data_IF_203286012194
#
_entry.id   IF_203286012194
#
_cell.length_a   1.000
_cell.length_b   1.000
_cell.length_c   1.000
_cell.angle_alpha   90.00
_cell.angle_beta   90.00
_cell.angle_gamma   90.00
#
_symmetry.space_group_name_H-M   'P 1'
#
loop_
_entity.id
_entity.type
_entity.pdbx_description
1 polymer ?
#
# COMPACT_ATOMS: atom_id res chain seq x y z
N UNK A 1 40.16 5.09 -4.59
CA UNK A 1 38.91 4.38 -5.03
C UNK A 1 37.60 5.65 -4.95
N UNK A 2 38.10 6.70 -5.53
CA UNK A 2 36.96 7.73 -5.46
C UNK A 2 35.61 7.41 -6.40
N UNK A 3 34.76 6.92 -5.91
CA UNK A 3 33.34 6.95 -6.22
C UNK A 3 33.08 8.91 -6.71
N UNK A 4 32.88 8.87 -7.65
CA UNK A 4 32.10 10.27 -8.55
C UNK A 4 31.00 9.61 -8.36
N UNK A 5 30.04 10.28 -7.48
CA UNK A 5 28.88 10.56 -7.75
C UNK A 5 28.44 11.43 -8.40
N UNK A 6 28.27 11.39 -10.13
CA UNK A 6 27.62 12.00 -10.87
C UNK A 6 26.26 12.31 -10.09
N UNK A 7 26.17 13.53 -9.45
CA UNK A 7 25.23 13.93 -8.81
C UNK A 7 24.15 14.17 -10.11
N UNK A 8 22.92 14.19 -10.32
CA UNK A 8 22.03 14.55 -11.24
C UNK A 8 21.51 15.59 -10.91
N UNK A 9 22.11 17.06 -11.47
CA UNK A 9 21.52 18.21 -11.35
C UNK A 9 20.06 18.17 -12.17
N UNK A 10 19.39 18.70 -11.04
CA UNK A 10 17.86 19.16 -11.08
C UNK A 10 18.21 20.68 -12.01
N UNK A 11 18.71 21.50 -10.45
CA UNK A 11 18.44 22.97 -11.21
C UNK A 11 19.19 23.58 -10.36
N UNK A 12 20.17 24.45 -11.13
CA UNK A 12 21.04 25.67 -10.31
C UNK A 12 20.33 27.37 -10.62
N UNK A 13 20.15 27.82 -9.91
CA UNK A 13 20.51 28.86 -9.28
C UNK A 13 21.53 29.79 -9.40
N UNK A 14 21.71 31.10 -9.83
CA UNK A 14 23.36 31.33 -9.89
C UNK A 14 23.15 32.84 -10.89
N UNK A 15 24.41 34.11 -10.70
CA UNK A 15 24.58 34.68 -11.16
C UNK A 15 23.15 35.52 -11.00
N UNK A 16 22.55 35.67 -9.84
CA UNK A 16 21.14 36.50 -9.29
C UNK A 16 20.32 36.33 -10.31
N UNK A 17 19.85 35.15 -10.85
CA UNK A 17 18.34 34.88 -11.29
C UNK A 17 17.96 33.66 -10.70
N UNK A 18 16.73 34.07 -10.30
CA UNK A 18 16.06 33.40 -9.23
C UNK A 18 15.71 32.14 -9.95
N UNK A 19 15.10 30.55 -9.39
CA UNK A 19 14.79 29.72 -10.16
C UNK A 19 13.45 28.92 -9.48
N UNK A 20 12.16 28.98 -10.24
CA UNK A 20 11.10 27.84 -9.04
C UNK A 20 11.01 27.12 -10.23
N UNK A 21 10.37 25.73 -9.07
CA UNK A 21 9.54 24.61 -9.92
C UNK A 21 8.55 23.71 -9.10
N UNK A 22 8.76 22.26 -9.51
CA UNK A 22 8.18 21.46 -8.96
C UNK A 22 9.34 19.91 -8.44
N UNK A 23 9.74 19.49 -7.77
CA UNK A 23 10.56 18.16 -7.19
C UNK A 23 9.20 16.72 -7.48
N UNK A 24 9.58 15.92 -8.11
CA UNK A 24 9.09 14.58 -8.28
C UNK A 24 9.77 13.75 -6.70
N UNK A 25 8.62 12.69 -6.07
CA UNK A 25 9.48 12.32 -4.94
C UNK A 25 10.31 11.43 -5.22
N UNK A 26 11.47 11.80 -4.10
CA UNK A 26 12.61 11.11 -4.07
C UNK A 26 13.53 11.74 -3.66
N UNK A 27 14.67 11.44 -2.93
CA UNK A 27 15.72 11.77 -2.39
C UNK A 27 16.62 12.96 -2.63
N UNK A 28 16.91 14.13 -2.22
CA UNK A 28 17.56 15.32 -3.24
C UNK A 28 18.38 15.66 -2.04
N UNK A 29 19.65 16.51 -2.62
CA UNK A 29 20.66 17.25 -2.14
C UNK A 29 20.63 18.65 -2.20
N UNK A 30 20.26 19.84 -1.55
CA UNK A 30 20.64 21.16 -1.70
C UNK A 30 22.42 21.86 -1.36
N UNK A 31 22.71 22.47 -2.10
CA UNK A 31 23.70 23.56 -1.48
C UNK A 31 23.16 24.84 -1.81
N UNK A 32 23.51 25.74 -0.77
CA UNK A 32 23.69 27.27 -0.84
C UNK A 32 24.44 27.58 -0.75
N UNK A 33 25.52 28.56 -0.90
CA UNK A 33 26.50 29.61 -1.10
C UNK A 33 25.94 30.85 -1.03
N UNK A 34 26.26 31.48 -0.24
CA UNK A 34 26.37 33.26 0.21
C UNK A 34 27.50 33.47 -0.83
N UNK A 35 27.09 34.76 -1.53
CA UNK A 35 28.16 35.46 -2.33
C UNK A 35 28.86 36.55 -1.15
N UNK A 36 29.96 37.12 -1.87
CA UNK A 36 31.04 37.75 -1.50
C UNK A 36 30.55 38.78 -1.28
N UNK A 37 31.27 39.60 -0.06
CA UNK A 37 31.03 41.21 0.41
C UNK A 37 32.28 41.58 -1.22
N UNK A 38 32.22 43.46 -1.61
CA UNK A 38 32.68 43.84 -2.25
C UNK A 38 33.99 43.91 -2.07
N UNK A 39 34.96 43.45 -3.03
CA UNK A 39 36.86 43.41 -2.88
C UNK A 39 37.30 44.72 -3.38
N UNK A 40 38.10 45.26 -2.60
CA UNK A 40 39.01 46.67 -2.98
C UNK A 40 40.32 46.07 -3.61
N UNK A 41 40.82 46.53 -4.49
CA UNK A 41 42.04 46.05 -5.04
C UNK A 41 43.33 45.86 -3.75
N UNK A 42 43.20 46.29 -2.79
CA UNK A 42 43.87 46.31 -1.58
C UNK A 42 43.60 44.94 -0.86
N UNK A 43 42.05 45.10 -0.36
CA UNK A 43 41.75 43.97 0.51
C UNK A 43 40.39 43.20 -0.05
N UNK A 44 40.60 41.97 -0.07
CA UNK A 44 39.10 40.81 -0.02
C UNK A 44 38.03 40.86 0.64
N UNK A 45 36.70 41.11 -0.24
CA UNK A 45 35.38 41.17 0.46
C UNK A 45 34.98 39.59 0.84
N UNK A 46 34.64 39.93 2.20
CA UNK A 46 34.16 38.73 2.82
C UNK A 46 33.27 37.70 2.14
N UNK A 47 33.81 36.33 2.03
CA UNK A 47 33.28 35.24 1.34
C UNK A 47 32.11 34.62 2.08
N UNK A 48 31.28 34.57 1.05
CA UNK A 48 29.44 33.92 1.61
C UNK A 48 29.94 32.32 2.03
N UNK A 49 28.85 32.17 3.21
CA UNK A 49 28.99 31.09 3.84
C UNK A 49 28.56 29.78 2.92
N UNK A 50 28.60 28.13 3.23
CA UNK A 50 28.14 26.93 2.60
C UNK A 50 27.00 26.44 3.98
N UNK A 51 26.23 26.03 3.24
CA UNK A 51 24.58 25.38 3.93
C UNK A 51 24.62 23.93 2.45
N UNK A 52 25.03 23.10 3.07
CA UNK A 52 24.41 21.67 2.38
C UNK A 52 23.72 20.77 3.39
N UNK A 53 22.59 19.98 2.45
CA UNK A 53 21.89 19.14 3.44
C UNK A 53 20.78 18.04 2.22
N UNK A 54 21.02 16.96 3.28
CA UNK A 54 19.73 16.18 2.05
C UNK A 54 18.31 16.03 2.63
N UNK A 55 17.81 16.09 2.29
CA UNK A 55 16.35 15.49 2.59
C UNK A 55 15.37 14.72 1.22
N UNK A 56 14.34 13.96 1.50
CA UNK A 56 13.83 13.47 0.92
C UNK A 56 12.13 14.39 1.02
N UNK A 57 11.51 13.82 -0.26
CA UNK A 57 10.40 14.49 -1.09
C UNK A 57 9.33 13.36 -1.37
N UNK A 58 8.59 13.57 -0.20
CA UNK A 58 7.34 12.80 -0.76
C UNK A 58 6.05 13.53 -1.15
N UNK A 59 5.52 12.74 -2.15
CA UNK A 59 4.43 13.39 -3.22
C UNK A 59 5.54 14.46 -4.05
N UNK A 60 4.93 15.09 -4.37
CA UNK A 60 5.28 16.58 -5.32
C UNK A 60 5.72 17.73 -4.47
N UNK A 61 6.57 18.35 -4.78
CA UNK A 61 7.04 19.57 -3.44
C UNK A 61 7.30 20.36 -4.80
N UNK A 62 7.13 22.41 -3.97
CA UNK A 62 7.51 23.57 -4.77
C UNK A 62 8.69 23.69 -4.45
N UNK A 63 9.67 24.13 -5.23
CA UNK A 63 10.71 24.95 -4.70
C UNK A 63 10.73 26.12 -5.38
N UNK A 64 11.54 27.43 -4.60
CA UNK A 64 11.95 28.43 -4.95
C UNK A 64 13.24 29.03 -4.36
N UNK A 65 14.28 29.10 -5.36
CA UNK A 65 15.62 29.47 -4.78
C UNK A 65 16.06 30.63 -5.32
N UNK A 66 16.49 31.29 -4.46
CA UNK A 66 17.08 32.55 -4.29
C UNK A 66 18.85 32.50 -4.84
N UNK A 67 19.40 32.99 -5.79
CA UNK A 67 21.00 33.01 -5.59
C UNK A 67 21.79 34.41 -5.11
N UNK A 68 22.62 34.56 -4.38
CA UNK A 68 23.12 35.81 -3.28
C UNK A 68 23.75 36.34 -5.07
N UNK A 69 23.36 38.16 -5.02
CA UNK A 69 24.87 38.27 -5.91
C UNK A 69 25.90 39.03 -5.45
N UNK A 70 26.98 38.98 -5.51
CA UNK A 70 28.58 40.13 -5.38
C UNK A 70 27.93 41.40 -4.72
N UNK A 71 28.41 41.99 -3.50
CA UNK A 71 28.51 43.44 -3.99
C UNK A 71 29.00 43.78 -4.70
N UNK A 72 29.09 45.48 -5.20
CA UNK A 72 29.48 45.98 -6.15
C UNK A 72 29.52 47.37 -5.00
N UNK A 73 30.39 48.47 -6.28
CA UNK A 73 30.68 49.76 -5.55
C UNK A 73 29.35 50.37 -5.16
N UNK A 74 27.96 50.50 -6.10
CA UNK A 74 27.16 50.78 -6.22
C UNK A 74 25.81 50.30 -5.69
N UNK A 75 25.34 48.69 -5.71
CA UNK A 75 24.85 48.10 -5.52
C UNK A 75 25.60 47.09 -4.17
N UNK A 76 24.57 46.62 -3.19
CA UNK A 76 24.28 45.75 -2.65
C UNK A 76 23.84 44.37 -3.16
N UNK A 77 24.81 43.21 -2.79
CA UNK A 77 24.18 41.92 -3.62
C UNK A 77 22.56 41.72 -3.43
N UNK A 78 21.96 41.25 -4.24
CA UNK A 78 20.60 41.02 -4.53
C UNK A 78 20.82 39.42 -3.62
N UNK A 79 19.57 39.16 -2.48
CA UNK A 79 18.38 39.91 -2.27
C UNK A 79 18.73 40.67 -1.16
N UNK A 80 19.38 40.40 -0.27
CA UNK A 80 19.52 41.20 1.29
C UNK A 80 21.06 41.35 1.55
N UNK A 81 21.54 41.66 0.63
CA UNK A 81 23.19 42.23 0.93
C UNK A 81 22.94 43.96 1.42
N UNK A 82 23.99 43.80 2.55
CA UNK A 82 24.53 45.55 3.27
C UNK A 82 24.66 46.08 2.30
N UNK A 83 23.96 47.75 2.67
CA UNK A 83 24.47 48.49 1.90
C UNK A 83 25.54 49.62 2.53
N UNK A 84 26.77 49.89 2.04
CA UNK A 84 27.42 50.76 2.51
C UNK A 84 27.69 51.92 2.89
N UNK A 85 27.73 52.68 4.14
CA UNK A 85 27.40 53.80 4.36
C UNK A 85 28.61 55.17 3.55
N UNK A 86 29.13 55.03 2.67
CA UNK A 86 29.93 55.54 2.25
C UNK A 86 30.69 55.03 1.08
N UNK A 87 31.39 55.97 -0.12
CA UNK A 87 31.70 55.09 -1.24
C UNK A 87 33.23 54.41 -0.69
N UNK A 88 33.69 54.84 0.02
CA UNK A 88 35.21 54.00 0.73
C UNK A 88 35.02 52.68 1.44
N UNK A 89 33.60 52.47 1.75
CA UNK A 89 33.46 50.88 1.83
C UNK A 89 32.81 50.00 0.79
N UNK A 90 32.81 48.93 1.03
CA UNK A 90 32.07 47.77 0.08
C UNK A 90 30.88 47.63 0.46
N UNK A 91 30.46 47.10 -0.50
CA UNK A 91 28.64 46.55 -0.03
C UNK A 91 28.94 45.18 0.07
N UNK A 92 27.65 44.73 1.04
CA UNK A 92 27.67 43.36 1.31
C UNK A 92 27.40 42.45 0.20
N UNK A 93 27.70 41.28 0.26
CA UNK A 93 26.92 40.09 -0.84
C UNK A 93 25.63 39.56 -0.11
N UNK A 94 25.19 39.37 -1.23
CA UNK A 94 23.73 38.64 -0.86
C UNK A 94 23.67 37.58 -0.61
N UNK A 95 22.92 36.88 0.59
CA UNK A 95 22.51 35.31 0.68
C UNK A 95 22.31 34.43 0.13
N UNK A 96 21.84 33.32 -0.41
CA UNK A 96 21.51 32.42 -1.30
C UNK A 96 20.48 31.63 -0.53
N UNK A 97 19.24 31.59 -0.93
CA UNK A 97 18.07 30.66 -0.09
C UNK A 97 17.71 30.19 -0.87
N UNK A 98 17.51 28.54 -0.75
CA UNK A 98 16.16 27.43 -0.85
C UNK A 98 15.10 27.91 0.10
N UNK A 99 13.89 27.67 -0.84
CA UNK A 99 12.47 27.29 0.02
C UNK A 99 11.97 26.41 -0.51
N UNK A 100 11.18 25.10 0.14
CA UNK A 100 10.69 24.10 -0.14
C UNK A 100 9.27 24.18 0.25
N UNK A 101 8.08 24.63 -0.16
CA UNK A 101 6.57 24.47 0.26
C UNK A 101 6.06 22.90 0.14
N UNK A 102 5.75 22.29 0.99
CA UNK A 102 4.73 21.45 1.21
C UNK A 102 3.30 21.93 2.08
N UNK A 103 3.04 21.31 3.14
CA UNK A 103 1.71 21.81 4.17
C UNK A 103 2.64 22.83 5.24
N UNK A 104 3.92 22.88 5.48
CA UNK A 104 4.70 23.67 5.71
C UNK A 104 6.21 24.06 4.96
N UNK A 105 6.71 25.45 5.06
CA UNK A 105 7.71 26.34 4.25
C UNK A 105 8.97 25.47 5.23
N UNK A 106 9.92 24.98 4.47
CA UNK A 106 10.80 24.53 4.70
C UNK A 106 12.19 25.70 4.23
N UNK A 107 13.07 26.05 4.69
CA UNK A 107 13.94 27.19 4.03
C UNK A 107 15.64 26.51 4.44
N UNK A 108 16.38 26.59 3.99
CA UNK A 108 17.91 27.00 3.87
C UNK A 108 18.53 28.37 2.99
N UNK A 109 19.06 28.69 4.00
CA UNK A 109 19.78 30.12 3.95
C UNK A 109 21.31 30.23 3.96
N UNK A 110 22.76 30.27 2.96
CA UNK A 110 23.94 30.74 3.12
C UNK A 110 23.96 32.27 3.42
N UNK A 111 24.33 32.54 4.47
CA UNK A 111 24.79 34.32 4.35
C UNK A 111 25.73 34.70 3.57
N UNK A 112 25.43 35.84 3.03
CA UNK A 112 26.72 36.42 2.24
C UNK A 112 27.57 36.88 2.98
N UNK A 113 28.98 37.33 2.68
CA UNK A 113 29.99 38.37 2.98
C UNK A 113 29.79 39.68 3.26
N UNK A 114 30.53 40.20 4.05
CA UNK A 114 30.24 42.04 4.17
C UNK A 114 31.46 42.41 3.35
N UNK A 115 31.53 43.65 2.81
CA UNK A 115 32.41 44.47 1.74
C UNK A 115 33.49 44.54 2.31
N UNK A 116 34.20 44.89 2.04
CA UNK A 116 35.50 44.97 2.43
C UNK A 116 35.90 46.97 2.43
N UNK A 117 37.41 47.30 3.22
CA UNK A 117 37.62 48.25 3.01
C UNK A 117 38.70 48.82 2.46
N UNK A 118 39.38 50.37 1.91
CA UNK A 118 41.02 50.27 1.80
C UNK A 118 42.12 49.78 2.97
N UNK A 119 41.48 49.58 4.11
CA UNK A 119 42.45 49.11 5.06
C UNK A 119 41.69 48.01 5.54
N UNK A 120 41.06 46.99 5.71
CA UNK A 120 40.65 45.92 5.57
C UNK A 120 39.63 45.16 5.45
N UNK A 121 40.05 43.90 5.48
CA UNK A 121 39.33 42.56 4.86
C UNK A 121 37.51 42.26 4.79
N UNK A 122 36.68 42.22 4.50
CA UNK A 122 35.62 41.96 4.43
C UNK A 122 35.63 40.63 5.54
N UNK A 123 34.17 40.41 6.67
CA UNK A 123 33.97 39.81 7.25
C UNK A 123 33.37 38.43 6.52
N UNK A 124 33.81 37.11 6.57
CA UNK A 124 33.15 36.40 6.22
C UNK A 124 31.75 35.92 6.47
N UNK A 125 31.22 35.52 5.42
CA UNK A 125 29.31 34.72 6.17
C UNK A 125 29.35 33.64 7.04
N UNK A 126 28.15 33.30 7.91
CA UNK A 126 28.37 32.27 8.31
C UNK A 126 29.55 31.94 9.65
N UNK A 127 29.56 33.06 10.55
CA UNK A 127 30.26 32.50 11.68
C UNK A 127 30.75 31.44 11.82
N UNK A 128 31.45 30.82 12.99
CA UNK A 128 31.92 29.43 12.90
C UNK A 128 30.54 28.77 14.45
N UNK A 129 30.18 28.04 14.29
CA UNK A 129 29.34 27.32 15.13
C UNK A 129 27.57 27.81 15.46
N UNK A 130 27.69 29.00 15.43
CA UNK A 130 26.04 29.42 15.20
C UNK A 130 24.92 28.79 14.70
N UNK A 131 24.20 28.13 15.05
CA UNK A 131 23.16 28.08 14.40
C UNK A 131 22.43 28.19 15.64
N UNK A 132 21.04 28.98 15.29
CA UNK A 132 19.75 30.00 15.64
C UNK A 132 18.83 28.14 15.70
N UNK A 133 18.50 27.41 17.18
CA UNK A 133 17.70 26.47 17.19
C UNK A 133 16.48 27.77 17.30
N UNK A 134 14.97 27.70 16.66
CA UNK A 134 14.02 28.53 17.01
C UNK A 134 13.33 27.48 17.83
N UNK A 135 13.31 27.94 19.18
CA UNK A 135 11.72 27.29 20.36
C UNK A 135 11.17 28.29 19.95
N UNK A 136 9.70 27.11 19.74
CA UNK A 136 8.85 28.05 19.46
C UNK A 136 7.91 27.93 20.48
N UNK A 137 8.30 29.45 21.05
CA UNK A 137 7.46 30.19 22.13
C UNK A 137 8.44 31.24 22.65
N UNK A 138 7.57 32.50 22.18
CA UNK A 138 7.81 33.39 22.44
C UNK A 138 9.50 34.35 22.01
N UNK A 139 9.26 34.73 20.81
CA UNK A 139 10.14 36.44 20.53
C UNK A 139 11.53 36.78 21.37
N UNK A 140 12.07 35.80 21.32
CA UNK A 140 13.35 35.59 22.23
C UNK A 140 14.57 35.33 21.65
N UNK A 141 15.62 35.91 20.93
CA UNK A 141 16.55 35.00 20.26
C UNK A 141 17.80 35.00 21.25
N UNK A 142 18.02 33.62 21.48
CA UNK A 142 19.30 33.19 22.72
C UNK A 142 20.04 33.06 21.72
N UNK A 143 21.59 34.22 21.65
CA UNK A 143 22.72 33.86 21.36
C UNK A 143 22.74 32.86 21.81
N UNK A 144 23.65 31.82 21.04
CA UNK A 144 24.32 30.61 22.15
C UNK A 144 25.87 30.86 20.97
N UNK A 145 26.33 31.54 21.32
CA UNK A 145 28.15 32.07 20.20
C UNK A 145 28.62 31.07 21.46
N UNK A 146 29.74 30.04 20.48
CA UNK A 146 31.04 29.90 21.00
C UNK A 146 31.64 31.43 21.08
N UNK A 147 31.99 31.81 22.22
CA UNK A 147 32.53 33.31 22.18
C UNK A 147 34.63 33.13 22.36
N UNK A 148 34.70 31.86 22.09
CA UNK A 148 36.15 31.62 21.75
C UNK A 148 36.69 32.20 20.80
N UNK A 149 36.04 32.26 19.32
CA UNK A 149 36.00 33.01 18.34
C UNK A 149 36.15 34.57 17.84
N UNK A 150 35.50 35.22 18.94
CA UNK A 150 35.56 36.18 18.86
C UNK A 150 36.97 36.95 19.01
N UNK A 151 37.71 36.00 19.85
CA UNK A 151 38.99 36.40 20.71
C UNK A 151 40.11 35.92 19.74
N UNK A 152 39.95 35.60 18.49
CA UNK A 152 40.92 35.16 17.44
C UNK A 152 42.14 36.04 17.36
N UNK A 153 43.46 36.15 17.46
CA UNK A 153 44.22 37.41 17.20
C UNK A 153 44.18 37.83 15.90
N UNK A 154 43.38 37.31 14.89
CA UNK A 154 42.89 37.94 13.75
C UNK A 154 41.88 37.94 13.10
N UNK A 155 40.89 37.14 14.28
CA UNK A 155 39.68 37.64 13.26
C UNK A 155 39.05 38.63 14.14
N UNK A 156 38.58 39.74 13.20
CA UNK A 156 38.30 41.27 13.13
C UNK A 156 37.15 41.17 13.90
N UNK A 157 37.16 41.43 15.09
CA UNK A 157 36.10 41.80 16.09
C UNK A 157 34.66 42.18 15.70
N UNK A 158 33.36 41.80 16.86
CA UNK A 158 32.30 42.20 16.83
C UNK A 158 32.18 43.68 17.50
N UNK A 159 33.20 44.73 16.70
CA UNK A 159 33.28 45.78 17.13
C UNK A 159 31.64 46.68 17.54
N UNK A 160 31.41 47.55 17.64
CA UNK A 160 30.01 48.52 17.53
C UNK A 160 29.83 48.82 15.96
N UNK A 161 29.03 48.51 15.18
CA UNK A 161 28.97 48.60 14.16
C UNK A 161 28.97 50.36 13.69
N UNK A 162 29.73 51.09 13.52
CA UNK A 162 29.73 52.54 13.26
C UNK A 162 29.48 52.97 11.78
N UNK A 163 30.89 52.13 10.62
CA UNK A 163 30.77 52.42 9.58
C UNK A 163 31.38 50.89 8.60
N UNK A 164 30.12 50.94 7.46
CA UNK A 164 30.81 49.26 7.11
C UNK A 164 29.61 49.17 6.85
N UNK A 165 29.10 47.88 5.51
CA UNK A 165 28.07 46.97 4.48
C UNK A 165 28.54 45.82 5.43
N UNK A 166 27.49 44.85 6.31
CA UNK A 166 26.94 43.65 6.38
C UNK A 166 26.65 43.03 5.28
N UNK A 167 27.14 41.65 5.47
CA UNK A 167 26.92 40.75 4.72
C UNK A 167 25.45 40.31 4.68
N UNK A 168 24.83 40.20 3.64
CA UNK A 168 22.59 39.66 3.44
C UNK A 168 23.04 37.84 3.97
N UNK A 169 21.57 37.81 4.72
CA UNK A 169 20.81 37.11 4.93
C UNK A 169 21.47 35.52 5.66
N UNK A 170 20.59 34.80 5.85
CA UNK A 170 20.81 33.51 7.53
C UNK A 170 19.55 34.22 8.42
N UNK A 171 19.60 33.42 9.32
CA UNK A 171 18.58 33.69 11.02
C UNK A 171 18.78 35.05 11.46
N UNK A 172 19.86 35.41 11.27
CA UNK A 172 20.41 36.89 11.86
C UNK A 172 21.07 37.50 10.36
N UNK A 173 20.08 38.56 9.85
CA UNK A 173 20.90 39.41 9.02
C UNK A 173 22.15 39.84 9.52
N UNK A 174 22.85 40.35 8.30
CA UNK A 174 24.31 41.08 8.64
C UNK A 174 23.86 42.59 9.08
N UNK A 175 24.48 43.38 10.07
CA UNK A 175 24.28 44.51 10.52
C UNK A 175 25.26 45.14 9.91
N UNK A 176 24.92 46.41 9.07
CA UNK A 176 25.66 47.35 8.86
C UNK A 176 25.98 48.49 9.57
N UNK A 177 26.92 49.21 9.95
CA UNK A 177 27.27 50.23 10.73
C UNK A 177 26.05 51.37 10.90
N UNK A 178 26.14 51.91 11.66
CA UNK A 178 25.77 53.63 11.97
C UNK A 178 26.45 54.69 12.30
N UNK A 179 26.76 55.51 11.56
CA UNK A 179 27.57 56.86 11.56
C UNK A 179 27.57 57.06 12.71
N UNK A 180 28.70 57.20 13.13
CA UNK A 180 29.31 58.06 14.30
C UNK A 180 30.24 59.20 14.50
N UNK A 181 30.72 60.26 14.23
CA UNK A 181 31.44 60.85 14.02
C UNK A 181 32.55 61.04 14.94
N UNK A 182 33.22 59.86 15.92
CA UNK A 182 33.95 60.00 16.61
C UNK A 182 34.94 59.03 16.88
N UNK A 183 34.76 57.35 16.20
CA UNK A 183 35.52 56.85 16.54
C UNK A 183 36.17 55.73 15.38
N UNK A 184 37.37 55.48 15.75
CA UNK A 184 38.41 55.17 14.31
C UNK A 184 38.45 53.87 14.49
N UNK A 185 37.27 52.80 15.07
CA UNK A 185 37.52 51.50 14.82
C UNK A 185 36.12 50.97 14.47
N UNK A 186 35.81 50.93 13.08
CA UNK A 186 34.85 50.45 12.14
C UNK A 186 35.21 50.67 10.73
N UNK A 187 35.67 49.85 9.81
CA UNK A 187 35.46 49.93 8.66
C UNK A 187 34.32 48.90 8.08
N UNK A 188 34.15 47.82 8.50
CA UNK A 188 33.85 46.75 8.02
C UNK A 188 32.70 46.13 8.74
N UNK A 189 31.06 45.55 7.97
CA UNK A 189 30.28 45.20 8.85
C UNK A 189 30.19 43.95 9.11
N UNK A 190 29.12 43.15 9.85
CA UNK A 190 28.77 42.02 10.56
C UNK A 190 28.47 40.99 9.70
N UNK A 191 28.94 40.03 9.07
CA UNK A 191 28.16 39.16 8.03
C UNK A 191 27.11 37.96 8.86
N UNK A 192 25.66 37.77 8.42
CA UNK A 192 24.98 37.17 8.96
C UNK A 192 25.11 35.76 9.24
N UNK A 193 24.15 34.85 9.76
CA UNK A 193 24.66 33.76 10.48
C UNK A 193 23.61 32.22 9.65
N UNK A 194 24.55 31.70 9.06
CA UNK A 194 23.72 30.32 8.28
C UNK A 194 22.73 29.65 8.97
N UNK A 195 21.47 29.16 8.04
CA UNK A 195 20.62 28.63 9.00
C UNK A 195 19.94 28.03 8.04
N UNK A 196 18.96 26.92 8.62
CA UNK A 196 17.85 26.37 7.95
C UNK A 196 16.58 26.19 9.52
N UNK A 197 15.33 25.76 8.43
CA UNK A 197 14.18 25.38 9.85
C UNK A 197 14.68 24.20 10.28
N UNK A 198 14.01 24.16 11.97
CA UNK A 198 14.26 23.18 12.60
C UNK A 198 13.07 22.04 12.47
N UNK A 199 13.33 20.67 12.44
CA UNK A 199 12.20 19.35 12.17
C UNK A 199 13.32 18.59 11.78
N UNK A 200 12.80 17.13 10.94
CA UNK A 200 13.39 16.07 10.60
C UNK A 200 13.41 15.58 9.11
N UNK A 201 12.70 17.25 8.60
CA UNK A 201 12.77 17.08 7.12
C UNK A 201 14.22 17.39 6.16
N UNK A 202 15.15 18.23 6.94
CA UNK A 202 16.32 17.94 6.30
C UNK A 202 17.52 17.26 7.35
N UNK A 203 18.58 16.31 6.62
CA UNK A 203 19.09 15.49 7.15
C UNK A 203 21.17 15.87 7.03
N UNK A 204 21.42 15.16 7.36
CA UNK A 204 23.24 15.20 7.04
C UNK A 204 23.63 16.96 6.70
N UNK A 205 23.27 17.48 7.82
CA UNK A 205 23.56 19.24 7.47
C UNK A 205 25.16 19.49 7.72
N UNK A 206 25.42 19.77 6.66
CA UNK A 206 26.77 20.97 7.21
C UNK A 206 26.91 22.17 6.99
N UNK A 207 26.91 22.88 7.96
CA UNK A 207 27.10 24.28 7.22
C UNK A 207 28.46 24.73 8.09
N UNK A 208 29.17 25.88 6.49
CA UNK A 208 30.39 25.81 6.93
C UNK A 208 30.71 27.82 6.53
N UNK A 209 31.48 28.24 7.47
CA UNK A 209 31.42 29.62 7.24
C UNK A 209 32.24 29.92 6.09
N UNK A 210 32.37 31.18 5.41
CA UNK A 210 33.04 31.75 4.19
C UNK A 210 34.71 31.63 4.18
N UNK A 211 35.24 31.35 5.48
CA UNK A 211 36.44 31.26 5.96
C UNK A 211 37.05 29.85 5.39
N UNK A 212 36.10 28.83 5.35
CA UNK A 212 36.23 27.45 4.68
C UNK A 212 37.02 27.18 3.48
N UNK A 213 36.66 27.58 1.99
CA UNK A 213 36.95 27.90 0.99
C UNK A 213 37.19 28.78 0.10
N UNK A 214 36.91 30.20 0.81
CA UNK A 214 37.43 31.65 0.33
C UNK A 214 36.67 31.59 -1.13
N UNK A 215 35.49 31.26 -1.00
CA UNK A 215 34.36 30.94 -2.22
C UNK A 215 34.35 32.59 -2.92
N UNK A 216 34.78 32.87 -4.14
CA UNK A 216 34.17 34.23 -4.68
C UNK A 216 33.80 34.33 -5.32
N UNK A 217 32.42 35.87 -5.93
CA UNK A 217 31.79 35.95 -6.52
C UNK A 217 30.55 35.73 -6.25
N UNK A 218 29.76 35.68 -7.09
CA UNK A 218 28.37 35.24 -7.01
C UNK A 218 27.82 34.02 -6.03
N UNK A 219 26.86 34.19 -5.29
CA UNK A 219 26.51 32.99 -4.63
C UNK A 219 25.60 31.68 -5.72
N UNK A 220 25.15 30.85 -5.27
CA UNK A 220 24.52 30.18 -5.97
C UNK A 220 23.50 29.43 -5.06
N UNK A 221 22.47 28.84 -5.64
CA UNK A 221 21.76 27.47 -4.94
C UNK A 221 21.70 26.61 -6.04
N UNK A 222 22.35 25.10 -5.49
CA UNK A 222 22.31 24.07 -6.41
C UNK A 222 21.58 22.97 -5.93
N UNK A 223 20.43 21.91 -6.60
CA UNK A 223 19.78 21.05 -6.08
C UNK A 223 20.30 20.13 -7.07
N UNK A 224 20.35 18.29 -6.15
CA UNK A 224 20.97 17.29 -7.10
C UNK A 224 19.93 16.82 -6.22
N UNK A 225 19.72 14.86 -7.15
CA UNK A 225 19.03 14.50 -6.43
C UNK A 225 20.02 12.75 -6.68
N UNK A 226 19.91 11.93 -5.78
CA UNK A 226 20.21 10.65 -5.28
C UNK A 226 19.41 9.89 -6.29
N UNK A 227 18.46 9.61 -5.96
CA UNK A 227 17.45 8.93 -6.76
C UNK A 227 15.95 9.58 -6.96
N UNK A 228 15.10 9.25 -7.57
CA UNK A 228 13.76 9.74 -8.40
C UNK A 228 12.73 8.40 -8.03
N UNK A 229 11.94 8.39 -7.09
CA UNK A 229 11.24 7.04 -7.30
C UNK A 229 10.26 6.81 -8.96
N UNK A 230 10.41 5.74 -9.14
CA UNK A 230 9.53 5.19 -10.05
C UNK A 230 8.03 5.61 -10.67
N UNK A 231 7.65 5.96 -11.71
CA UNK A 231 6.27 6.37 -11.85
C UNK A 231 5.31 5.77 -11.26
N UNK A 232 3.95 6.83 -10.62
CA UNK A 232 2.96 6.75 -9.83
C UNK A 232 3.82 6.25 -8.07
N UNK A 233 4.73 6.18 -8.03
CA UNK A 233 5.25 6.15 -6.50
C UNK A 233 5.20 7.94 -5.83
N UNK A 234 5.15 7.61 -4.74
CA UNK A 234 4.94 8.86 -4.32
C UNK A 234 5.72 8.77 -2.83
N UNK A 235 6.20 7.73 -2.57
CA UNK A 235 7.63 7.75 -1.61
C UNK A 235 7.85 6.23 -1.46
N UNK A 236 9.89 6.40 -1.74
CA UNK A 236 10.43 5.48 -1.80
C UNK A 236 12.09 5.28 -1.47
N UNK A 237 12.82 4.32 -1.36
CA UNK A 237 13.55 4.22 -0.76
C UNK A 237 14.76 3.92 -1.79
N UNK A 238 14.67 3.91 -2.91
CA UNK A 238 15.46 3.87 -4.02
C UNK A 238 14.36 3.81 -5.38
N UNK A 239 15.34 3.92 -6.56
CA UNK A 239 14.89 4.10 -8.11
C UNK A 239 13.99 2.87 -8.50
N UNK A 240 14.03 1.54 -7.62
CA UNK A 240 13.84 0.50 -7.95
C UNK A 240 12.60 -0.55 -7.15
N UNK A 241 12.12 0.02 -5.98
CA UNK A 241 11.13 -0.05 -4.90
C UNK A 241 10.38 0.89 -4.58
N UNK A 242 9.09 0.83 -4.39
CA UNK A 242 7.92 1.89 -3.83
C UNK A 242 7.51 1.20 -2.59
N UNK A 243 7.39 2.26 -1.74
CA UNK A 243 6.91 2.26 -0.54
C UNK A 243 5.56 2.76 -0.11
N UNK A 244 5.37 3.69 -1.32
CA UNK A 244 3.67 4.03 -1.45
C UNK A 244 3.01 4.45 -2.64
N UNK A 245 2.28 4.16 -3.52
CA UNK A 245 1.56 4.62 -4.67
C UNK A 245 0.88 5.57 -4.31
N UNK A 246 0.35 6.76 -5.20
CA UNK A 246 -0.36 7.37 -5.65
C UNK A 246 -2.06 7.05 -5.55
N UNK A 247 -2.83 7.56 -5.21
CA UNK A 247 -3.95 7.36 -5.01
C UNK A 247 -5.35 6.71 -6.13
N UNK A 248 -4.60 6.95 -7.54
CA UNK A 248 -4.90 5.36 -7.89
C UNK A 248 -4.55 4.62 -8.77
N UNK A 249 -3.45 4.32 -8.03
CA UNK A 249 -2.38 3.06 -7.81
C UNK A 249 -2.22 1.90 -6.88
N UNK A 250 -2.06 0.78 -7.13
CA UNK A 250 -2.02 -0.31 -5.79
C UNK A 250 -0.39 -0.85 -5.93
N UNK A 251 -0.25 -0.84 -4.50
CA UNK A 251 1.33 -0.93 -4.57
C UNK A 251 1.50 -3.00 -4.48
N UNK A 252 1.86 -3.35 -5.54
CA UNK A 252 1.92 -4.70 -5.75
C UNK A 252 3.58 -5.12 -6.07
N UNK A 253 4.41 -5.94 -5.11
CA UNK A 253 5.77 -6.24 -5.45
C UNK A 253 6.37 -5.29 -5.60
N UNK A 254 6.38 -4.09 -4.76
CA UNK A 254 6.96 -3.02 -4.44
C UNK A 254 6.86 -2.42 -5.79
N UNK A 255 5.86 -2.04 -6.76
CA UNK A 255 6.33 -1.73 -7.77
C UNK A 255 3.95 -0.75 -8.42
N UNK A 256 4.09 0.57 -8.66
CA UNK A 256 3.11 1.02 -8.56
C UNK A 256 2.47 1.13 -9.88
N UNK A 257 2.43 -0.35 -10.91
CA UNK A 257 2.38 -0.38 -11.92
C UNK A 257 0.53 -0.38 -12.28
N UNK A 258 -0.27 -1.00 -11.42
CA UNK A 258 -1.39 -1.47 -11.39
C UNK A 258 -2.56 -0.61 -10.63
N UNK A 259 -3.74 -0.29 -11.14
CA UNK A 259 -4.60 0.73 -10.69
C UNK A 259 -5.53 -0.43 -9.46
N UNK A 260 -5.38 -1.73 -9.87
CA UNK A 260 -6.18 -2.35 -8.99
C UNK A 260 -5.32 -3.79 -9.00
N UNK A 261 -5.38 -4.75 -7.42
CA UNK A 261 -5.40 -5.98 -7.21
C UNK A 261 -5.23 -6.69 -8.29
N UNK A 262 -4.31 -7.56 -8.96
CA UNK A 262 -4.40 -9.19 -9.87
C UNK A 262 -5.01 -10.27 -8.99
N UNK A 263 -5.67 -10.92 -9.83
CA UNK A 263 -5.89 -12.07 -8.98
C UNK A 263 -5.39 -12.80 -8.09
N UNK A 264 -5.54 -13.66 -7.34
CA UNK A 264 -5.32 -13.99 -5.96
C UNK A 264 -4.53 -12.91 -5.27
N UNK A 265 -4.98 -11.76 -5.21
CA UNK A 265 -4.77 -10.67 -4.15
C UNK A 265 -5.92 -9.48 -3.87
N UNK A 266 -5.73 -9.11 -2.53
CA UNK A 266 -7.03 -8.03 -2.05
C UNK A 266 -6.66 -6.44 -2.00
N UNK A 267 -7.00 -5.45 -2.17
CA UNK A 267 -6.56 -4.30 -1.87
C UNK A 267 -6.89 -3.90 -0.08
N UNK A 268 -5.80 -3.59 0.50
CA UNK A 268 -5.98 -3.34 1.82
C UNK A 268 -5.15 -2.16 2.24
N UNK A 269 -5.78 -0.86 1.81
CA UNK A 269 -5.61 0.78 2.20
C UNK A 269 -4.25 0.95 1.37
N UNK A 270 -4.78 0.47 -0.50
CA UNK A 270 -3.58 1.24 -1.66
C UNK A 270 -2.71 0.03 -1.99
N UNK A 271 -2.40 -1.08 -0.77
CA UNK A 271 -1.54 -1.93 -0.88
C UNK A 271 -2.55 -3.85 -0.86
N UNK A 272 -1.89 -4.72 -1.85
CA UNK A 272 -2.13 -5.59 -2.54
C UNK A 272 -1.49 -6.77 -1.02
N UNK A 273 -2.49 -7.74 -0.65
CA UNK A 273 -2.01 -8.53 -0.01
C UNK A 273 -2.32 -10.10 -0.76
N UNK A 274 -1.79 -10.73 -0.78
CA UNK A 274 -1.97 -12.29 -1.03
C UNK A 274 -3.48 -12.79 -0.32
N UNK A 275 -4.70 -13.11 -0.80
CA UNK A 275 -5.71 -14.38 -0.48
C UNK A 275 -5.40 -15.50 0.34
N UNK A 276 -6.00 -15.99 1.12
CA UNK A 276 -6.22 -17.38 2.04
C UNK A 276 -5.68 -18.25 0.80
N UNK A 277 -4.62 -19.31 0.88
CA UNK A 277 -4.46 -20.33 0.00
C UNK A 277 -5.05 -20.98 -1.06
N UNK A 278 -5.39 -21.25 -1.98
CA UNK A 278 -5.95 -22.10 -3.11
C UNK A 278 -7.44 -20.96 -3.17
N UNK A 279 -7.11 -19.73 -3.15
CA UNK A 279 -8.23 -18.62 -3.65
C UNK A 279 -7.91 -18.11 -4.70
N UNK A 280 -8.74 -17.86 -5.53
CA UNK A 280 -8.66 -17.16 -6.86
C UNK A 280 -9.13 -15.76 -6.51
N UNK A 281 -10.07 -15.28 -5.92
CA UNK A 281 -10.51 -13.76 -5.62
C UNK A 281 -11.14 -13.73 -4.12
N UNK A 282 -10.60 -13.00 -3.37
CA UNK A 282 -10.89 -12.67 -1.73
C UNK A 282 -11.12 -11.25 -1.25
N UNK A 283 -12.33 -10.90 -0.55
CA UNK A 283 -12.15 -9.41 -0.15
C UNK A 283 -11.46 -9.38 1.16
N UNK A 284 -10.94 -10.19 1.76
CA UNK A 284 -9.61 -9.69 3.19
C UNK A 284 -9.34 -11.25 3.17
N UNK A 285 -8.13 -11.57 3.97
CA UNK A 285 -7.31 -12.29 4.43
C UNK A 285 -7.81 -13.61 4.63
N UNK A 286 -9.38 -13.71 5.36
CA UNK A 286 -9.83 -15.07 5.83
C UNK A 286 -11.03 -15.56 4.29
N UNK A 287 -11.70 -14.60 3.76
CA UNK A 287 -12.98 -14.89 2.91
C UNK A 287 -12.51 -14.85 1.36
N UNK A 288 -12.63 -16.58 1.27
CA UNK A 288 -12.68 -16.59 -0.58
C UNK A 288 -14.23 -16.28 -0.92
N UNK A 289 -14.47 -15.68 -2.09
CA UNK A 289 -15.37 -15.58 -2.90
C UNK A 289 -15.35 -16.61 -4.02
N UNK A 290 -13.52 -17.11 -4.77
CA UNK A 290 -13.74 -18.11 -5.67
C UNK A 290 -12.68 -18.91 -6.06
N UNK A 291 -12.85 -20.15 -5.99
CA UNK A 291 -11.29 -21.01 -5.83
C UNK A 291 -10.87 -21.39 -6.72
N UNK A 292 -9.18 -21.45 -7.24
CA UNK A 292 -8.47 -21.93 -8.35
C UNK A 292 -9.27 -23.35 -8.54
N UNK A 293 -8.78 -23.40 -9.98
CA UNK A 293 -8.98 -24.96 -10.50
C UNK A 293 -8.66 -25.74 -9.80
N UNK A 294 -9.55 -27.13 -9.82
CA UNK A 294 -9.46 -28.08 -8.76
C UNK A 294 -9.62 -27.96 -7.23
N UNK A 295 -10.32 -26.62 -6.52
CA UNK A 295 -10.74 -26.83 -5.34
C UNK A 295 -12.05 -25.92 -5.78
N UNK A 296 -12.91 -26.68 -4.16
CA UNK A 296 -14.25 -26.38 -3.92
C UNK A 296 -14.15 -25.22 -3.24
N UNK A 297 -15.00 -23.94 -3.32
CA UNK A 297 -15.58 -23.25 -2.31
C UNK A 297 -16.56 -24.11 -1.27
N UNK A 298 -15.86 -23.90 -0.14
CA UNK A 298 -16.82 -24.48 1.64
C UNK A 298 -16.68 -23.49 2.49
N UNK A 299 -17.74 -23.09 3.35
CA UNK A 299 -17.75 -22.40 4.25
C UNK A 299 -17.01 -20.89 3.81
N UNK A 300 -16.41 -20.52 2.95
CA UNK A 300 -15.32 -18.85 2.71
C UNK A 300 -14.07 -19.45 2.37
N UNK A 301 -13.84 -20.98 1.93
CA UNK A 301 -12.39 -21.61 1.85
C UNK A 301 -12.09 -22.43 0.80
N UNK A 302 -11.07 -22.58 0.31
CA UNK A 302 -10.81 -23.44 -0.90
C UNK A 302 -9.74 -24.39 -0.48
N UNK A 303 -10.02 -25.29 0.52
CA UNK A 303 -9.19 -26.21 1.22
C UNK A 303 -9.60 -27.80 0.65
N UNK A 304 -10.29 -28.03 -0.34
CA UNK A 304 -10.79 -28.91 -0.52
C UNK A 304 -10.94 -29.42 -2.15
N UNK A 305 -10.80 -30.19 -2.74
CA UNK A 305 -11.63 -30.82 -3.69
C UNK A 305 -12.19 -31.62 -4.04
N UNK A 306 -12.91 -32.11 -2.84
CA UNK A 306 -14.50 -33.36 -2.92
C UNK A 306 -15.51 -32.25 -1.83
N UNK A 307 -16.53 -32.00 -2.30
CA UNK A 307 -17.32 -31.48 -1.05
C UNK A 307 -17.69 -32.75 0.27
N UNK A 308 -17.96 -31.95 1.48
CA UNK A 308 -17.86 -32.83 2.45
C UNK A 308 -19.42 -33.50 2.55
N UNK A 309 -19.60 -34.61 3.54
CA UNK A 309 -21.17 -35.55 3.60
C UNK A 309 -22.20 -33.99 3.90
N UNK A 310 -23.32 -34.53 3.50
CA UNK A 310 -24.40 -33.49 3.75
C UNK A 310 -24.36 -32.30 2.74
N UNK A 311 -23.32 -31.86 1.26
CA UNK A 311 -23.17 -31.14 0.31
C UNK A 311 -23.02 -31.84 -0.93
N UNK A 312 -23.08 -30.66 -1.81
CA UNK A 312 -22.65 -31.14 -3.34
C UNK A 312 -22.28 -30.58 -4.28
N UNK A 313 -21.45 -30.60 -5.41
CA UNK A 313 -20.89 -29.54 -5.81
C UNK A 313 -21.46 -28.92 -6.84
N UNK A 314 -21.89 -27.63 -6.83
CA UNK A 314 -22.68 -26.99 -7.88
C UNK A 314 -21.94 -25.70 -8.44
N UNK A 315 -21.13 -25.97 -9.80
CA UNK A 315 -20.65 -25.12 -10.29
C UNK A 315 -18.68 -24.77 -9.57
N UNK A 316 -18.76 -25.27 -8.74
CA UNK A 316 -17.57 -25.66 -8.10
C UNK A 316 -17.53 -24.88 -6.58
N UNK A 317 -18.90 -24.54 -6.11
CA UNK A 317 -19.20 -24.64 -4.77
C UNK A 317 -20.01 -25.81 -4.28
N UNK A 318 -19.67 -25.62 -3.01
CA UNK A 318 -20.06 -27.09 -2.34
C UNK A 318 -21.72 -26.33 -1.25
N UNK A 319 -22.62 -26.61 -2.35
CA UNK A 319 -24.17 -26.05 -1.87
C UNK A 319 -24.84 -27.39 -1.07
N UNK A 320 -25.73 -26.97 0.09
CA UNK A 320 -26.25 -27.77 0.94
C UNK A 320 -27.29 -29.02 0.47
N UNK A 321 -27.20 -30.18 0.61
CA UNK A 321 -28.11 -31.41 0.20
C UNK A 321 -29.98 -30.59 0.56
N UNK A 322 -30.91 -30.97 -0.10
CA UNK A 322 -32.27 -30.62 0.49
C UNK A 322 -32.23 -31.87 1.62
N UNK A 323 -33.23 -31.03 2.60
CA UNK A 323 -33.23 -31.90 4.12
C UNK A 323 -32.90 -33.39 3.85
N UNK A 324 -32.49 -33.78 4.86
CA UNK A 324 -32.21 -35.59 5.46
C UNK A 324 -31.84 -36.20 4.02
N UNK A 325 -30.78 -35.47 3.22
CA UNK A 325 -30.05 -36.14 2.41
C UNK A 325 -28.57 -36.65 3.23
N UNK A 326 -27.89 -37.36 3.09
CA UNK A 326 -26.66 -37.66 3.17
C UNK A 326 -25.54 -37.24 1.67
N UNK A 327 -25.71 -37.83 0.50
CA UNK A 327 -25.44 -37.59 -0.56
C UNK A 327 -26.18 -37.32 -1.48
N UNK A 328 -25.93 -36.50 -1.70
CA UNK A 328 -27.29 -35.69 -2.84
C UNK A 328 -25.75 -35.61 -4.40
N UNK A 329 -26.33 -36.12 -5.59
CA UNK A 329 -25.69 -35.98 -6.48
C UNK A 329 -26.00 -34.74 -7.30
N UNK A 330 -26.98 -33.92 -7.18
CA UNK A 330 -27.98 -33.18 -7.51
C UNK A 330 -29.27 -32.19 -6.30
N UNK A 331 -29.47 -31.71 -6.20
CA UNK A 331 -30.53 -30.90 -5.32
C UNK A 331 -31.35 -31.91 -4.97
N UNK A 332 -31.99 -32.71 -6.14
CA UNK A 332 -33.32 -33.35 -5.67
C UNK A 332 -32.98 -34.74 -6.26
N UNK A 333 -32.05 -35.50 -6.32
CA UNK A 333 -31.59 -36.95 -6.02
C UNK A 333 -30.77 -37.64 -5.05
N UNK A 334 -31.29 -38.08 -4.17
CA UNK A 334 -30.40 -38.82 -3.00
C UNK A 334 -30.18 -40.19 -3.28
N UNK A 335 -28.62 -40.27 -3.04
CA UNK A 335 -27.87 -41.70 -3.11
C UNK A 335 -28.18 -42.27 -1.64
N UNK A 336 -28.52 -41.83 -0.63
CA UNK A 336 -28.32 -41.85 0.96
C UNK A 336 -28.94 -40.96 1.74
N UNK A 337 -30.20 -41.74 2.88
CA UNK A 337 -30.72 -40.47 3.59
C UNK A 337 -30.09 -40.54 4.64
N UNK A 338 -29.90 -39.30 5.64
CA UNK A 338 -29.78 -39.41 6.75
C UNK A 338 -30.66 -40.23 8.17
N UNK A 339 -29.89 -41.08 8.75
CA UNK A 339 -30.54 -41.64 9.83
C UNK A 339 -31.66 -40.97 10.77
N UNK A 340 -32.53 -41.19 10.71
CA UNK A 340 -33.56 -42.47 10.66
C UNK A 340 -34.50 -42.57 9.14
N UNK A 341 -34.04 -41.77 8.31
CA UNK A 341 -34.80 -41.44 7.13
C UNK A 341 -34.73 -42.43 6.14
N UNK A 342 -35.36 -43.20 5.53
CA UNK A 342 -35.47 -44.30 4.70
C UNK A 342 -35.33 -43.94 3.01
N UNK A 343 -34.65 -44.48 2.20
CA UNK A 343 -34.61 -44.18 0.82
C UNK A 343 -35.80 -44.81 -0.20
N UNK A 344 -36.79 -43.96 -0.42
CA UNK A 344 -37.88 -44.35 -1.63
C UNK A 344 -38.15 -43.33 -2.78
N UNK A 345 -38.04 -44.43 -4.25
CA UNK A 345 -38.20 -43.31 -5.19
C UNK A 345 -37.28 -42.00 -4.74
N UNK A 346 -36.06 -41.95 -4.68
CA UNK A 346 -34.95 -41.27 -5.06
C UNK A 346 -35.31 -40.14 -3.19
N UNK A 347 -35.67 -40.14 -2.73
CA UNK A 347 -36.61 -38.92 -1.96
C UNK A 347 -36.25 -39.87 -0.22
N UNK A 348 -35.75 -38.93 0.61
CA UNK A 348 -35.60 -39.33 1.98
C UNK A 348 -36.17 -38.27 3.19
N UNK A 349 -38.28 -38.45 2.98
CA UNK A 349 -38.90 -37.87 3.18
C UNK A 349 -39.40 -38.86 4.75
N UNK A 350 -39.28 -40.08 4.12
CA UNK A 350 -40.04 -40.79 5.55
C UNK A 350 -39.32 -41.93 6.41
N UNK A 351 -39.35 -42.37 7.58
CA UNK A 351 -38.90 -43.07 8.52
C UNK A 351 -39.37 -44.49 8.70
N UNK A 352 -40.34 -44.74 7.50
CA UNK A 352 -41.57 -45.95 7.28
C UNK A 352 -41.37 -46.33 6.17
N UNK A 353 -41.47 -47.79 5.59
CA UNK A 353 -41.41 -47.97 4.06
C UNK A 353 -42.99 -47.73 3.95
N UNK A 354 -43.46 -47.35 2.46
CA UNK A 354 -44.96 -47.53 2.33
C UNK A 354 -45.74 -48.88 2.63
N UNK A 355 -46.64 -48.49 2.28
CA UNK A 355 -47.14 -50.10 1.79
C UNK A 355 -46.94 -50.78 -0.16
N UNK A 356 -46.57 -51.77 -0.20
CA UNK A 356 -45.94 -52.67 -1.29
C UNK A 356 -44.28 -52.97 -0.94
N UNK A 357 -43.83 -52.10 0.23
CA UNK A 357 -42.31 -52.17 0.18
C UNK A 357 -41.82 -52.70 1.76
N UNK A 358 -40.74 -53.00 2.01
CA UNK A 358 -40.04 -53.53 2.87
C UNK A 358 -38.71 -52.83 3.21
N UNK A 359 -38.22 -52.60 4.08
CA UNK A 359 -37.32 -52.15 4.85
C UNK A 359 -36.15 -53.01 5.10
N UNK A 360 -35.17 -52.86 3.61
CA UNK A 360 -33.99 -52.99 3.67
C UNK A 360 -32.45 -52.58 3.82
N UNK A 361 -32.15 -52.33 5.24
CA UNK A 361 -31.38 -51.40 5.60
C UNK A 361 -31.77 -50.10 5.89
N UNK A 362 -30.96 -48.75 4.66
CA UNK A 362 -31.54 -47.81 4.86
C UNK A 362 -32.50 -47.32 3.55
N UNK A 363 -32.98 -48.38 2.72
CA UNK A 363 -33.66 -48.21 1.77
C UNK A 363 -35.17 -48.75 1.25
N UNK A 364 -36.31 -48.77 1.14
CA UNK A 364 -37.31 -49.31 0.88
C UNK A 364 -37.40 -50.38 -0.38
N UNK A 365 -36.96 -51.28 -0.45
CA UNK A 365 -37.50 -51.74 -1.56
C UNK A 365 -38.50 -52.79 -1.54
N UNK A 366 -38.93 -53.01 -2.74
CA UNK A 366 -40.75 -53.99 -3.37
C UNK A 366 -40.74 -55.02 -2.95
N UNK A 367 -41.77 -55.34 -2.09
CA UNK A 367 -42.32 -57.06 -2.14
C UNK A 367 -42.46 -57.58 -3.28
N UNK A 368 -42.42 -58.89 -3.04
CA UNK A 368 -43.19 -59.72 -4.30
C UNK A 368 -44.27 -59.38 -4.89
N UNK A 369 -44.51 -59.72 -6.00
CA UNK A 369 -45.56 -59.38 -6.82
C UNK A 369 -46.69 -59.36 -6.42
N UNK A 370 -47.87 -58.94 -6.15
CA UNK A 370 -49.06 -58.77 -5.66
C UNK A 370 -49.17 -58.92 -4.47
N UNK A 371 -48.06 -58.89 -3.86
CA UNK A 371 -48.08 -58.24 -2.29
C UNK A 371 -48.41 -57.06 -1.57
N UNK A 372 -49.10 -56.63 -0.60
CA UNK A 372 -49.10 -55.23 0.09
C UNK A 372 -48.97 -54.94 1.22
N UNK A 373 -48.23 -55.95 1.81
CA UNK A 373 -47.31 -56.11 3.05
C UNK A 373 -46.46 -57.08 3.35
N UNK A 374 -45.10 -57.37 3.38
CA UNK A 374 -43.75 -57.88 3.46
C UNK A 374 -42.98 -57.99 4.40
N UNK A 375 -42.13 -59.10 4.44
CA UNK A 375 -40.87 -58.91 6.04
C UNK A 375 -39.98 -58.43 5.03
N UNK A 376 -40.00 -59.10 3.53
CA UNK A 376 -38.53 -59.48 2.86
C UNK A 376 -38.92 -59.63 1.47
N UNK A 377 -38.29 -59.28 0.35
CA UNK A 377 -38.52 -60.01 -0.85
C UNK A 377 -39.46 -61.28 -1.77
N UNK A 378 -39.30 -61.71 -0.70
CA UNK A 378 -39.94 -63.51 -0.75
C UNK A 378 -41.04 -63.65 0.02
N UNK A 379 -40.97 -62.96 1.19
CA UNK A 379 -42.13 -63.62 1.89
C UNK A 379 -43.46 -62.52 1.99
N UNK A 380 -44.65 -62.77 1.56
CA UNK A 380 -45.42 -61.84 1.81
C UNK A 380 -46.90 -62.29 2.76
N UNK A 381 -47.10 -60.78 3.82
CA UNK A 381 -47.90 -61.29 4.85
C UNK A 381 -49.58 -60.75 4.53
N UNK A 382 -49.28 -59.85 3.56
CA UNK A 382 -50.89 -59.19 2.86
C UNK A 382 -51.08 -59.20 1.05
N UNK A 383 -51.99 -59.72 0.65
CA UNK A 383 -52.47 -59.60 -0.80
C UNK A 383 -52.76 -58.42 -1.19
N UNK A 384 -52.44 -57.70 -1.99
CA UNK A 384 -53.56 -57.16 -3.00
C UNK A 384 -54.88 -57.36 -3.43
N UNK A 385 -56.01 -56.90 -2.92
CA UNK A 385 -57.64 -56.83 -3.36
C UNK A 385 -57.55 -58.17 -4.67
N UNK A 386 -58.23 -58.78 -4.48
CA UNK A 386 -58.55 -60.03 -5.79
C UNK A 386 -57.25 -61.90 -6.01
N UNK A 387 -56.00 -61.25 -4.91
CA UNK A 387 -55.12 -62.30 -4.49
C UNK A 387 -55.20 -63.03 -2.65
N UNK A 388 -55.14 -64.09 -2.65
CA UNK A 388 -55.08 -65.09 -1.82
C UNK A 388 -53.41 -65.70 -1.56
N UNK A 389 -53.32 -65.32 0.21
CA UNK A 389 -51.83 -65.63 0.91
C UNK A 389 -51.75 -67.34 0.60
N UNK A 390 -50.99 -67.87 -0.24
CA UNK A 390 -50.69 -69.41 -0.08
C UNK A 390 -48.97 -69.09 0.10
N UNK A 391 -48.83 -70.08 1.30
CA UNK A 391 -47.39 -70.66 1.45
C UNK A 391 -46.58 -69.44 1.60
N UNK A 392 -46.55 -68.40 1.65
CA UNK A 392 -45.79 -66.40 1.26
C UNK A 392 -46.22 -66.26 0.28
N UNK A 393 -46.66 -66.54 -0.65
CA UNK A 393 -46.91 -65.79 -2.14
C UNK A 393 -48.25 -65.44 -2.19
N UNK A 394 -48.31 -64.80 -3.13
CA UNK A 394 -49.88 -64.28 -3.57
C UNK A 394 -50.10 -64.73 -4.77
N UNK A 395 -51.54 -65.53 -4.79
CA UNK A 395 -51.81 -65.75 -6.22
C UNK A 395 -53.60 -65.38 -6.69
N UNK A 396 -53.60 -65.43 -7.37
CA UNK A 396 -54.89 -65.09 -8.18
C UNK A 396 -55.95 -66.41 -7.59
N UNK A 397 -57.01 -65.51 -7.09
CA UNK A 397 -57.97 -66.27 -7.01
C UNK A 397 -58.94 -66.74 -8.10
N UNK A 398 -58.59 -67.84 -8.58
CA UNK A 398 -59.25 -68.83 -9.34
C UNK A 398 -60.33 -69.37 -8.93
N UNK A 399 -61.87 -68.63 -8.69
CA UNK A 399 -62.63 -69.44 -8.34
C UNK A 399 -63.49 -70.22 -9.54
N UNK A 400 -63.54 -71.01 -9.51
CA UNK A 400 -64.90 -72.14 -10.85
C UNK A 400 -66.04 -71.90 -10.14
N UNK A 401 -66.72 -70.94 -10.54
CA UNK A 401 -68.36 -71.22 -10.25
C UNK A 401 -68.90 -72.11 -10.00
N UNK A 402 -69.27 -72.96 -9.81
CA UNK A 402 -70.97 -74.09 -9.67
C UNK A 402 -72.18 -72.99 -9.81
N UNK A 403 -72.91 -74.28 -10.72
CA UNK A 403 -74.21 -73.11 -11.44
C UNK A 403 -74.89 -72.48 -10.45
N UNK A 404 -74.88 -71.98 -9.13
CA UNK A 404 -75.53 -71.47 -8.07
C UNK A 404 -74.36 -70.71 -7.10
N UNK A 405 -73.39 -70.37 -7.51
CA UNK A 405 -72.53 -68.93 -7.41
C UNK A 405 -72.27 -68.79 -5.60
N UNK A 406 -71.97 -70.27 -5.05
CA UNK A 406 -70.83 -70.23 -4.20
C UNK A 406 -69.86 -70.73 -3.80
N UNK A 407 -68.72 -70.53 -3.18
CA UNK A 407 -67.64 -70.83 -3.59
C UNK A 407 -67.36 -72.16 -2.74
N UNK A 408 -67.33 -73.50 -3.22
CA UNK A 408 -67.04 -74.47 -2.40
C UNK A 408 -65.81 -75.29 -2.38
N UNK A 409 -64.63 -75.39 -2.78
CA UNK A 409 -63.30 -75.60 -2.34
C UNK A 409 -62.24 -75.20 -2.97
N UNK A 410 -60.60 -75.33 -2.71
CA UNK A 410 -59.49 -74.75 -2.98
C UNK A 410 -58.34 -75.63 -3.61
N UNK A 411 -58.12 -75.76 -4.99
CA UNK A 411 -57.54 -77.21 -5.12
C UNK A 411 -55.74 -76.74 -4.78
N UNK A 412 -55.56 -77.72 -4.20
CA UNK A 412 -54.03 -78.39 -4.05
C UNK A 412 -53.97 -79.05 -5.49
N UNK A 413 -52.65 -79.24 -6.08
CA UNK A 413 -51.80 -79.55 -6.94
C UNK A 413 -52.33 -81.26 -7.18
N UNK A 414 -52.66 -81.59 -6.30
CA UNK A 414 -52.86 -83.22 -6.21
C UNK A 414 -54.49 -84.01 -6.90
N UNK A 415 -55.46 -83.53 -6.95
CA UNK A 415 -56.33 -83.72 -7.85
C UNK A 415 -56.28 -83.75 -9.77
N UNK A 416 -55.33 -83.64 -10.38
CA UNK A 416 -55.32 -83.40 -11.34
C UNK A 416 -55.69 -85.33 -11.88
N UNK A 417 -55.59 -86.28 -11.13
CA UNK A 417 -55.70 -87.63 -11.81
C UNK A 417 -57.62 -88.10 -11.51
N UNK A 418 -58.25 -87.46 -11.31
CA UNK A 418 -59.61 -87.79 -11.00
C UNK A 418 -60.78 -87.05 -11.99
N UNK A 419 -60.30 -86.20 -12.79
CA UNK A 419 -61.26 -85.67 -14.08
C UNK A 419 -60.93 -85.73 -15.74
N UNK A 420 -60.87 -86.95 -15.91
CA UNK A 420 -60.10 -87.69 -17.32
C UNK A 420 -60.90 -86.93 -18.36
N UNK A 421 -60.02 -85.67 -18.99
CA UNK A 421 -60.27 -84.80 -20.16
C UNK A 421 -58.96 -84.84 -20.60
N UNK A 422 -58.29 -85.23 -21.49
CA UNK A 422 -57.67 -85.33 -22.92
C UNK A 422 -58.55 -84.75 -24.11
N UNK A 423 -58.59 -83.60 -24.45
CA UNK A 423 -58.27 -83.34 -25.28
C UNK A 423 -57.50 -81.46 -26.05
N UNK A 424 -57.21 -81.04 -26.70
CA UNK A 424 -57.12 -79.75 -27.65
C UNK A 424 -56.55 -78.52 -26.97
N UNK A 425 -55.52 -78.48 -26.72
CA UNK A 425 -54.78 -77.77 -27.89
C UNK A 425 -53.52 -78.08 -28.81
N UNK A 426 -53.12 -78.81 -29.24
CA UNK A 426 -51.37 -78.56 -29.81
C UNK A 426 -51.88 -77.48 -30.85
N UNK A 427 -50.94 -76.43 -30.55
CA UNK A 427 -50.37 -75.37 -31.96
C UNK A 427 -49.68 -74.08 -31.23
N UNK A 428 -48.78 -74.37 -31.74
CA UNK A 428 -47.16 -73.25 -32.07
C UNK A 428 -46.34 -73.35 -30.86
N UNK A 429 -45.15 -74.37 -31.60
CA UNK A 429 -43.43 -73.77 -31.39
C UNK A 429 -43.45 -72.80 -33.06
N UNK A 430 -42.46 -72.43 -32.23
CA UNK A 430 -41.66 -71.43 -33.84
C UNK A 430 -42.38 -69.86 -34.56
N UNK A 431 -41.59 -68.87 -33.94
CA UNK A 431 -40.46 -68.21 -34.31
C UNK A 431 -40.36 -67.13 -33.66
#
# INVERSE_FOLDING_TARGET
MYILFYSNLVVKAENGIDKSGTLSPGQYQVECRGAQGRSFPSNAGGCGSKVTAQFKVINTMHYDLKPGTEGTSLTAGYPDGGKASSLSYGNGGGSSKATFRSDENYFMIAAGGSGASENFRGAHGGGNNTYFIKKTSGILFDELSDTAYLDAPDSYHPGWALEGSGGGGGCMIGKGGFKNGGNRFSEIGVSGTSCHSSGNFFRNIDIKSGDYDLFQGDGYVELTYDYLCMTNCIDCDSSSSCNRCDSSHVLYNNGCSLTNCPESYYNNSGRCYACIAHCKICSNSNSCRSCKSSYLLYGGRCDRTTCPPFTYNNSNVCDSCITNREQCSDGNSCRNCKSPYLLYGGRCDRTTCPLSTYKNGNQCDNCIKFCKQCTNSSICLNCTSSYVLRHGNCTLQQCFNNKNGNCSSILSTENLYNFGIYSLTKKYYRK
#
